data_IF_154906787856
#
_entry.id   IF_154906787856
#
_cell.length_a   1.000
_cell.length_b   1.000
_cell.length_c   1.000
_cell.angle_alpha   90.00
_cell.angle_beta   90.00
_cell.angle_gamma   90.00
#
_symmetry.space_group_name_H-M   'P 1'
#
loop_
_entity.id
_entity.type
_entity.pdbx_description
1 polymer ?
#
# COMPACT_ATOMS: atom_id res chain seq x y z
N UNK A 1 -8.10 1.49 26.99
CA UNK A 1 -7.10 2.00 26.56
C UNK A 1 -7.54 3.27 25.71
N UNK A 2 -7.58 4.02 26.50
CA UNK A 2 -8.07 5.50 26.06
C UNK A 2 -7.35 6.92 25.73
N UNK A 3 -5.93 6.24 25.49
CA UNK A 3 -4.92 7.44 25.77
C UNK A 3 -3.54 7.26 24.79
N UNK A 4 -3.88 6.07 24.13
CA UNK A 4 -2.58 5.73 22.96
C UNK A 4 -2.72 7.04 21.91
N UNK A 5 -1.62 7.59 21.45
CA UNK A 5 -1.67 8.10 20.14
C UNK A 5 -0.07 8.24 19.70
N UNK A 6 0.09 7.57 18.34
CA UNK A 6 0.92 7.47 17.45
C UNK A 6 1.86 8.72 17.55
N UNK A 7 3.05 8.82 17.80
CA UNK A 7 4.51 9.66 17.80
C UNK A 7 5.50 9.52 16.80
N UNK A 8 5.12 8.20 16.46
CA UNK A 8 6.45 8.54 14.97
C UNK A 8 5.80 9.25 14.08
N UNK A 9 7.28 9.77 13.02
CA UNK A 9 6.75 9.50 11.69
C UNK A 9 6.84 9.31 10.83
N UNK A 10 6.00 9.28 9.83
CA UNK A 10 5.35 8.38 8.62
C UNK A 10 5.94 8.74 7.02
N UNK A 11 6.97 8.39 6.05
CA UNK A 11 7.27 8.54 5.18
C UNK A 11 6.97 7.82 3.67
N UNK A 12 5.55 8.20 2.76
CA UNK A 12 5.25 7.10 2.14
C UNK A 12 5.69 7.87 0.95
N UNK A 13 6.12 6.76 -0.40
CA UNK A 13 5.46 7.19 -1.89
C UNK A 13 4.24 7.96 -2.27
N UNK A 14 3.99 8.42 -2.86
CA UNK A 14 2.29 8.91 -3.32
C UNK A 14 1.51 7.68 -4.08
N UNK A 15 0.08 7.52 -3.90
CA UNK A 15 -0.14 6.78 -4.14
C UNK A 15 -0.49 6.57 -6.54
N UNK A 16 -0.20 5.37 -6.92
CA UNK A 16 -0.33 5.65 -8.21
C UNK A 16 1.23 5.62 -8.34
N UNK A 17 2.22 5.70 -7.68
CA UNK A 17 3.61 6.12 -8.12
C UNK A 17 4.25 4.12 -8.50
N UNK A 18 5.11 4.25 -9.62
CA UNK A 18 5.99 3.23 -10.10
C UNK A 18 7.02 3.07 -8.98
N UNK A 19 7.02 1.77 -8.47
CA UNK A 19 8.66 1.54 -7.60
C UNK A 19 9.05 0.41 -8.42
N UNK A 20 10.81 0.03 -7.93
CA UNK A 20 11.32 -0.84 -7.82
C UNK A 20 11.60 -1.70 -6.82
N UNK A 21 11.99 -3.09 -7.30
CA UNK A 21 12.45 -3.93 -5.30
C UNK A 21 14.01 -3.19 -5.20
N UNK A 22 14.08 -3.23 -4.02
CA UNK A 22 14.85 -2.23 -3.22
C UNK A 22 14.55 -1.12 -2.67
N UNK A 23 13.78 -0.10 -3.47
CA UNK A 23 13.36 1.12 -3.30
C UNK A 23 12.59 0.97 -1.92
N UNK A 24 12.23 1.86 -1.18
CA UNK A 24 11.80 2.42 0.13
C UNK A 24 10.43 2.69 -0.16
N UNK A 25 8.94 1.86 -0.48
CA UNK A 25 7.95 2.21 -0.42
C UNK A 25 7.34 2.97 0.57
N UNK A 26 7.60 3.15 1.94
CA UNK A 26 6.91 3.56 2.78
C UNK A 26 8.37 3.34 4.14
N UNK A 27 8.68 4.17 4.84
CA UNK A 27 9.41 4.51 5.76
C UNK A 27 8.96 4.84 7.53
N UNK A 28 8.58 4.32 8.48
CA UNK A 28 8.29 4.65 9.61
C UNK A 28 9.22 4.99 10.37
N UNK A 29 9.48 5.64 11.22
CA UNK A 29 10.47 6.35 12.32
C UNK A 29 9.28 6.21 13.94
N UNK A 30 9.42 5.10 14.73
CA UNK A 30 8.73 5.33 15.87
C UNK A 30 8.99 4.37 17.07
N UNK A 31 8.79 4.91 18.64
CA UNK A 31 9.27 3.65 19.67
C UNK A 31 8.63 2.44 19.09
N UNK A 32 9.57 1.56 19.22
CA UNK A 32 9.56 0.11 18.91
C UNK A 32 8.32 -1.35 19.65
N UNK A 33 7.58 -0.31 20.40
CA UNK A 33 6.17 -1.18 20.64
C UNK A 33 5.39 -0.46 19.50
N UNK A 34 5.29 1.29 19.08
CA UNK A 34 4.61 1.63 18.24
C UNK A 34 4.39 0.83 16.68
N UNK A 35 6.01 0.59 16.61
CA UNK A 35 6.20 0.62 15.36
C UNK A 35 5.61 -0.94 14.95
N UNK A 36 5.98 -1.92 16.06
CA UNK A 36 5.83 -2.98 16.05
C UNK A 36 4.07 -3.34 15.91
N UNK A 37 2.96 -2.35 16.14
CA UNK A 37 2.03 -2.52 16.78
C UNK A 37 1.06 -1.99 15.18
N UNK A 38 2.14 -0.85 14.22
CA UNK A 38 1.18 -0.74 13.00
C UNK A 38 1.96 -1.58 12.15
N UNK A 39 3.04 -2.73 12.27
CA UNK A 39 4.03 -2.89 11.35
C UNK A 39 2.82 -4.00 10.23
N UNK A 40 2.01 -4.76 10.95
CA UNK A 40 1.34 -6.08 10.09
C UNK A 40 0.08 -5.06 9.43
N UNK A 41 -0.48 -4.17 10.19
CA UNK A 41 -1.51 -3.74 9.38
C UNK A 41 -1.25 -2.95 8.13
N UNK A 42 -0.08 -1.86 8.45
CA UNK A 42 0.96 -1.35 7.21
C UNK A 42 1.57 -2.42 5.52
N UNK A 43 1.92 -3.63 6.31
CA UNK A 43 2.33 -4.16 5.16
C UNK A 43 1.04 -4.98 4.49
N UNK A 44 0.27 -5.16 5.14
CA UNK A 44 -1.22 -6.00 4.37
C UNK A 44 -1.45 -5.46 3.66
N UNK A 45 -1.42 -3.92 4.47
CA UNK A 45 -2.30 -2.88 3.35
C UNK A 45 -1.57 -2.44 2.41
N UNK A 46 -0.29 -1.88 2.29
CA UNK A 46 0.39 -1.58 0.79
C UNK A 46 0.40 -2.56 0.02
N UNK A 47 0.88 -4.54 0.63
CA UNK A 47 0.76 -5.05 -0.25
C UNK A 47 -0.11 -5.73 -1.13
N UNK A 48 -1.70 -5.84 -0.05
CA UNK A 48 -2.81 -5.97 -0.61
C UNK A 48 -3.26 -4.77 -2.38
N UNK A 49 -3.21 -3.87 -1.60
CA UNK A 49 -3.29 -2.66 -2.47
C UNK A 49 -3.08 -2.47 -3.91
N UNK A 50 -1.13 -2.52 -3.54
CA UNK A 50 -0.17 -3.02 -4.87
C UNK A 50 -0.48 -4.02 -5.76
N UNK A 51 -0.42 -5.13 -5.05
CA UNK A 51 -0.54 -6.53 -5.78
C UNK A 51 -1.64 -6.10 -6.69
N UNK A 52 -3.21 -5.82 -6.20
CA UNK A 52 -4.34 -5.64 -6.96
C UNK A 52 -4.26 -4.94 -7.64
N UNK A 53 -3.82 -2.93 -7.64
CA UNK A 53 -3.47 -2.58 -8.75
C UNK A 53 -2.39 -2.98 -10.07
N UNK A 54 -1.44 -3.73 -9.69
CA UNK A 54 -0.26 -3.91 -10.60
C UNK A 54 -1.05 -4.76 -11.83
N UNK A 55 -1.67 -5.79 -10.99
CA UNK A 55 -2.61 -6.67 -12.18
C UNK A 55 -3.75 -6.07 -12.93
N UNK A 56 -4.36 -5.28 -12.02
CA UNK A 56 -5.11 -4.17 -13.22
C UNK A 56 -4.81 -3.63 -13.77
N UNK A 57 -3.63 -2.75 -13.97
CA UNK A 57 -2.94 -2.01 -14.88
C UNK A 57 -2.65 -3.02 -16.06
N UNK A 58 -1.85 -4.22 -16.15
CA UNK A 58 -1.55 -4.98 -16.59
C UNK A 58 -3.00 -5.58 -17.42
N UNK A 59 -3.99 -5.92 -16.82
CA UNK A 59 -5.34 -6.16 -17.40
C UNK A 59 -5.16 -4.66 -18.05
N UNK A 60 -5.47 -4.07 -18.01
CA UNK A 60 -6.19 -2.86 -18.63
C UNK A 60 -5.01 -2.50 -19.56
N UNK A 61 -3.83 -2.64 -20.03
CA UNK A 61 -2.52 -2.81 -21.03
C UNK A 61 -2.51 -3.76 -21.59
N UNK A 62 -3.19 -5.18 -21.54
CA UNK A 62 -3.81 -5.99 -22.38
C UNK A 62 -4.74 -5.90 -23.19
N UNK A 63 -5.89 -5.07 -22.31
CA UNK A 63 -7.29 -4.59 -23.22
C UNK A 63 -6.78 -3.83 -24.56
N UNK A 64 -6.08 -2.85 -24.08
CA UNK A 64 -5.70 -1.56 -25.01
C UNK A 64 -7.20 -0.90 -25.09
N UNK A 65 -7.54 -0.73 -26.09
CA UNK A 65 -8.54 0.98 -25.99
C UNK A 65 -9.81 0.03 -25.91
N UNK A 66 -9.88 -1.20 -25.64
CA UNK A 66 -11.55 -1.85 -25.07
C UNK A 66 -11.45 -1.30 -23.39
N UNK A 67 -13.12 -1.29 -23.27
CA UNK A 67 -13.26 -1.48 -22.21
C UNK A 67 -12.63 -2.19 -21.42
N UNK A 68 -11.70 -1.94 -20.27
CA UNK A 68 -11.72 -2.90 -19.19
C UNK A 68 -12.65 -3.02 -17.80
N UNK A 69 -12.89 -3.43 -17.46
CA UNK A 69 -13.72 -3.43 -15.90
C UNK A 69 -12.61 -4.60 -15.13
N UNK A 70 -12.61 -4.41 -14.20
CA UNK A 70 -11.59 -4.69 -13.62
C UNK A 70 -12.83 -5.35 -12.02
N UNK A 71 -13.08 -6.42 -12.22
CA UNK A 71 -14.43 -6.64 -11.00
C UNK A 71 -13.09 -7.15 -9.73
N UNK A 72 -13.54 -6.54 -8.59
CA UNK A 72 -12.74 -6.44 -7.29
C UNK A 72 -13.94 -6.45 -6.10
N UNK A 73 -14.35 -6.63 -5.56
CA UNK A 73 -15.28 -6.44 -4.55
C UNK A 73 -14.39 -5.96 -3.53
N UNK A 74 -14.71 -4.95 -2.96
CA UNK A 74 -14.33 -4.64 -1.80
C UNK A 74 -15.61 -4.03 -1.10
N UNK A 75 -16.19 -5.24 -0.36
CA UNK A 75 -17.37 -5.54 1.05
C UNK A 75 -17.54 -7.02 0.46
#
# INVERSE_FOLDING_TARGET
MRSFKFTGDVYAMPEGTVFFPGEPVVRITAPICEGNLLSNFLMITVFGNTNYLSKMIRGKLAAGAKRFIAAGRYI
#
